data_IF_643439549210
#
_entry.id   IF_643439549210
#
_cell.length_a   1.000
_cell.length_b   1.000
_cell.length_c   1.000
_cell.angle_alpha   90.00
_cell.angle_beta   90.00
_cell.angle_gamma   90.00
#
_symmetry.space_group_name_H-M   'P 1'
#
loop_
_entity.id
_entity.type
_entity.pdbx_description
1 polymer ?
#
# COMPACT_ATOMS: atom_id res chain seq x y z
N UNK A 1 -19.93 -4.54 14.23
CA UNK A 1 -18.58 -4.67 15.26
C UNK A 1 -17.32 -4.82 14.52
N UNK A 2 -16.27 -4.18 14.44
CA UNK A 2 -14.90 -4.77 14.15
C UNK A 2 -14.55 -5.51 15.12
N UNK A 3 -13.85 -6.51 15.16
CA UNK A 3 -13.28 -7.79 15.85
C UNK A 3 -11.74 -6.88 16.54
N UNK A 4 -11.68 -7.20 17.90
CA UNK A 4 -10.91 -6.50 18.67
C UNK A 4 -9.15 -6.70 18.28
N UNK A 5 -8.31 -5.73 18.60
CA UNK A 5 -7.15 -6.09 17.92
C UNK A 5 -6.15 -6.48 19.13
N UNK A 6 -6.59 -7.92 19.27
CA UNK A 6 -5.99 -8.54 20.69
C UNK A 6 -4.09 -8.31 21.22
N UNK A 7 -3.37 -7.65 19.95
CA UNK A 7 -2.12 -6.69 20.04
C UNK A 7 -2.04 -5.70 20.96
N UNK A 8 -3.48 -4.71 20.87
CA UNK A 8 -3.45 -3.44 20.99
C UNK A 8 -3.70 -3.65 22.66
N UNK A 9 -4.30 -4.73 23.12
CA UNK A 9 -5.01 -4.97 24.29
C UNK A 9 -3.91 -5.18 25.39
N UNK A 10 -3.11 -6.15 24.45
CA UNK A 10 -1.83 -6.67 25.16
C UNK A 10 -0.92 -5.64 25.40
N UNK A 11 -0.84 -4.54 24.44
CA UNK A 11 0.03 -3.62 24.44
C UNK A 11 1.31 -4.20 23.41
N UNK A 12 1.27 -4.85 23.30
CA UNK A 12 2.62 -5.42 22.40
C UNK A 12 2.21 -5.58 20.72
N UNK A 13 3.60 -5.90 20.32
CA UNK A 13 3.76 -5.73 18.71
C UNK A 13 3.34 -6.83 17.74
N UNK A 14 2.68 -7.11 16.39
CA UNK A 14 2.99 -8.28 16.17
C UNK A 14 4.03 -9.29 15.77
N UNK A 15 5.23 -9.06 15.62
CA UNK A 15 6.50 -9.74 15.91
C UNK A 15 6.68 -9.97 17.10
N UNK A 16 5.97 -9.43 18.34
CA UNK A 16 6.76 -9.84 19.80
C UNK A 16 6.23 -11.05 20.21
N UNK A 17 8.03 -11.75 20.36
CA UNK A 17 7.99 -12.99 20.47
C UNK A 17 7.25 -13.34 22.30
N UNK A 18 6.54 -14.53 21.82
CA UNK A 18 5.83 -15.60 23.36
C UNK A 18 6.60 -15.12 24.38
N UNK A 19 7.72 -14.74 25.18
CA UNK A 19 7.83 -14.32 26.51
C UNK A 19 7.57 -13.16 27.03
N UNK A 20 7.62 -12.02 25.56
CA UNK A 20 7.24 -10.51 25.95
C UNK A 20 5.31 -10.53 25.96
N UNK A 21 4.61 -11.76 25.46
CA UNK A 21 3.27 -11.90 25.23
C UNK A 21 2.98 -12.23 27.08
N UNK A 22 3.38 -13.56 27.23
CA UNK A 22 3.61 -13.49 28.92
C UNK A 22 3.51 -12.29 29.92
N UNK A 23 4.88 -12.09 29.58
CA UNK A 23 5.04 -10.77 30.88
C UNK A 23 3.84 -9.41 30.40
N UNK A 24 3.67 -9.08 29.31
CA UNK A 24 2.68 -8.03 29.21
C UNK A 24 1.35 -8.65 29.71
N UNK A 25 1.11 -9.61 29.76
CA UNK A 25 -0.37 -9.83 30.27
C UNK A 25 -0.12 -10.24 31.54
N UNK A 26 0.52 -10.78 32.64
CA UNK A 26 0.83 -11.08 34.00
C UNK A 26 1.19 -9.57 34.25
N UNK A 27 1.71 -8.29 33.55
CA UNK A 27 1.85 -6.97 34.22
C UNK A 27 0.50 -6.36 34.20
N UNK A 28 -0.36 -6.79 32.94
CA UNK A 28 -1.61 -6.20 33.07
C UNK A 28 -2.93 -6.76 33.61
N UNK A 29 -2.50 -7.68 33.96
CA UNK A 29 -3.28 -8.18 34.86
C UNK A 29 -3.45 -7.91 36.48
N UNK A 30 -1.76 -7.91 37.01
CA UNK A 30 -1.52 -7.44 37.80
C UNK A 30 -2.28 -6.32 38.43
N UNK A 31 -2.14 -5.12 37.62
CA UNK A 31 -2.43 -3.92 37.19
C UNK A 31 -4.30 -3.29 37.31
N UNK A 32 -5.02 -4.70 36.87
CA UNK A 32 -6.38 -4.34 36.44
C UNK A 32 -6.95 -5.27 38.34
N UNK A 33 -6.30 -6.14 38.54
CA UNK A 33 -6.62 -6.66 40.08
C UNK A 33 -6.45 -5.44 40.76
N UNK A 34 -5.99 -4.76 41.11
CA UNK A 34 -5.74 -3.24 41.80
C UNK A 34 -6.59 -2.07 41.65
N UNK A 35 -7.86 -2.78 40.47
CA UNK A 35 -8.30 -1.25 39.76
C UNK A 35 -9.80 -1.40 40.26
N UNK A 36 -10.66 -0.11 40.34
CA UNK A 36 -12.45 -0.36 40.98
C UNK A 36 -13.11 -0.92 39.62
N UNK A 37 -12.71 -0.93 38.06
CA UNK A 37 -13.07 -1.51 37.20
C UNK A 37 -12.39 -2.91 36.68
N UNK A 38 -11.94 -3.51 37.55
CA UNK A 38 -11.09 -4.51 37.00
C UNK A 38 -11.50 -5.52 36.64
N UNK A 39 -12.99 -5.95 36.96
CA UNK A 39 -13.22 -7.40 36.38
C UNK A 39 -13.50 -7.47 34.67
N UNK A 40 -13.82 -5.55 33.96
CA UNK A 40 -14.17 -6.07 33.14
C UNK A 40 -12.62 -6.47 31.76
N UNK A 41 -11.85 -5.47 32.33
CA UNK A 41 -10.71 -5.19 31.67
C UNK A 41 -9.73 -6.67 31.87
N UNK A 42 -10.40 -7.34 32.82
CA UNK A 42 -9.37 -8.98 33.25
C UNK A 42 -9.42 -9.51 32.19
N UNK A 43 -10.96 -9.56 31.83
CA UNK A 43 -12.08 -10.26 30.91
C UNK A 43 -11.47 -10.03 29.49
N UNK A 44 -10.88 -8.71 28.87
CA UNK A 44 -10.39 -8.39 28.08
C UNK A 44 -8.67 -9.09 27.03
N UNK A 45 -8.56 -8.99 29.09
CA UNK A 45 -6.69 -9.39 28.69
C UNK A 45 -6.92 -10.99 28.67
N UNK A 46 -8.08 -11.69 29.36
CA UNK A 46 -7.71 -13.20 29.14
C UNK A 46 -8.14 -13.39 27.69
N UNK A 47 -9.43 -12.49 27.15
CA UNK A 47 -9.40 -13.26 26.01
C UNK A 47 -8.74 -13.02 24.76
N UNK A 48 -7.73 -12.12 25.14
CA UNK A 48 -6.23 -11.07 24.20
C UNK A 48 -5.25 -12.52 24.43
N UNK A 49 -4.77 -13.17 25.70
CA UNK A 49 -3.80 -14.24 26.17
C UNK A 49 -4.58 -15.30 25.61
N UNK A 50 -5.85 -15.66 25.99
CA UNK A 50 -5.82 -17.01 24.81
C UNK A 50 -6.08 -17.79 23.81
N UNK A 51 -6.13 -16.09 22.78
CA UNK A 51 -5.49 -16.11 21.41
C UNK A 51 -4.00 -15.63 21.22
N UNK A 52 -3.13 -15.18 21.65
CA UNK A 52 -1.88 -14.78 21.31
C UNK A 52 -0.90 -15.94 22.03
N UNK A 53 -1.62 -16.32 23.14
CA UNK A 53 -0.48 -16.93 23.80
C UNK A 53 0.09 -18.50 23.79
N UNK A 54 -0.97 -18.86 22.66
CA UNK A 54 -0.86 -19.95 21.56
C UNK A 54 -0.25 -20.02 20.83
N UNK A 55 1.06 -20.62 20.16
CA UNK A 55 1.23 -20.32 18.19
C UNK A 55 0.10 -20.95 17.30
N UNK A 56 -0.80 -21.27 17.59
CA UNK A 56 -2.25 -22.10 16.77
C UNK A 56 -2.62 -21.06 16.50
N UNK A 57 -3.19 -20.48 17.43
CA UNK A 57 -4.25 -19.63 17.50
C UNK A 57 -3.47 -18.48 17.13
N UNK A 58 -2.85 -18.04 17.43
CA UNK A 58 -2.23 -16.92 16.94
C UNK A 58 -1.82 -16.78 15.77
N UNK A 59 -1.29 -17.68 14.92
CA UNK A 59 -1.28 -18.16 13.41
C UNK A 59 -2.66 -17.67 12.75
N UNK A 60 -3.75 -18.41 13.26
CA UNK A 60 -4.97 -18.33 12.60
C UNK A 60 -5.58 -16.90 13.21
N UNK A 61 -5.76 -16.92 13.99
CA UNK A 61 -5.59 -14.53 13.92
C UNK A 61 -5.02 -14.06 13.01
N UNK A 62 -3.82 -13.91 13.14
CA UNK A 62 -3.23 -13.33 11.68
C UNK A 62 -3.21 -13.65 10.94
N UNK A 63 -3.51 -14.70 10.42
CA UNK A 63 -4.57 -14.87 8.97
C UNK A 63 -5.46 -13.99 8.96
N UNK A 64 -6.37 -13.99 10.01
CA UNK A 64 -8.07 -13.38 10.09
C UNK A 64 -7.95 -11.97 9.75
N UNK A 65 -6.13 -11.15 10.73
CA UNK A 65 -6.20 -9.95 10.21
C UNK A 65 -5.98 -9.35 9.37
N UNK A 66 -5.02 -10.49 8.69
CA UNK A 66 -4.69 -10.17 7.31
C UNK A 66 -5.79 -10.08 6.37
N UNK A 67 -6.75 -11.30 6.34
CA UNK A 67 -7.70 -10.88 5.51
C UNK A 67 -8.68 -9.58 5.84
N UNK A 68 -8.43 -9.31 6.67
CA UNK A 68 -9.46 -8.51 7.62
C UNK A 68 -8.81 -6.92 6.90
N UNK A 69 -7.42 -6.92 6.72
CA UNK A 69 -6.58 -5.68 6.35
C UNK A 69 -7.16 -5.57 4.95
N UNK A 70 -7.33 -6.52 4.31
CA UNK A 70 -7.59 -6.43 2.62
C UNK A 70 -9.16 -6.49 2.90
N UNK A 71 -9.52 -6.39 3.36
CA UNK A 71 -11.64 -6.82 3.20
C UNK A 71 -11.94 -5.37 3.48
N UNK A 72 -11.47 -4.73 4.54
CA UNK A 72 -11.54 -3.10 4.80
C UNK A 72 -10.61 -2.52 3.99
N UNK A 73 -9.53 -2.46 2.97
CA UNK A 73 -9.39 -2.75 1.28
C UNK A 73 -9.91 -2.59 0.31
N UNK A 74 -11.28 -3.63 0.37
CA UNK A 74 -12.02 -4.45 -0.28
C UNK A 74 -13.17 -3.76 0.43
N UNK A 75 -13.89 -2.48 0.46
CA UNK A 75 -14.99 -2.39 0.27
C UNK A 75 -15.57 -2.69 -1.37
N UNK A 76 -16.85 -3.56 -1.39
CA UNK A 76 -16.83 -3.77 -2.36
C UNK A 76 -17.48 -2.40 -2.93
N UNK A 77 -17.15 -1.65 -3.86
CA UNK A 77 -17.55 -0.69 -4.91
C UNK A 77 -18.46 -1.73 -5.31
N UNK A 78 -20.07 -1.74 -5.07
CA UNK A 78 -20.49 -2.19 -6.07
C UNK A 78 -20.79 -1.67 -7.42
N UNK A 79 -20.92 -2.82 -8.68
CA UNK A 79 -20.77 -2.67 -9.55
C UNK A 79 -21.41 -2.01 -10.90
N UNK A 80 -21.00 -0.42 -10.53
CA UNK A 80 -21.49 0.50 -12.03
C UNK A 80 -19.88 0.79 -12.18
N UNK A 81 -19.77 0.58 -13.46
CA UNK A 81 -18.48 0.56 -14.18
C UNK A 81 -18.84 2.20 -15.09
N UNK A 82 -19.36 3.27 -14.02
CA UNK A 82 -20.15 4.80 -14.08
C UNK A 82 -18.74 5.91 -14.06
N UNK A 83 -18.61 6.58 -14.47
CA UNK A 83 -17.65 7.49 -14.60
C UNK A 83 -16.33 7.14 -13.58
N UNK A 84 -15.36 6.32 -14.76
CA UNK A 84 -14.12 6.97 -14.47
C UNK A 84 -13.81 8.64 -15.10
N UNK A 85 -13.29 9.28 -14.11
CA UNK A 85 -13.09 10.65 -13.95
C UNK A 85 -13.20 11.32 -15.74
N UNK A 86 -14.05 11.91 -16.37
CA UNK A 86 -14.03 12.47 -17.70
C UNK A 86 -12.59 13.62 -17.59
N UNK A 87 -11.88 13.96 -16.41
CA UNK A 87 -10.54 14.59 -16.02
C UNK A 87 -9.99 13.75 -15.51
N UNK A 88 -8.67 13.98 -15.98
CA UNK A 88 -7.18 13.54 -15.78
C UNK A 88 -6.86 13.72 -13.60
N UNK A 89 -6.52 12.86 -13.42
CA UNK A 89 -6.55 12.94 -11.59
C UNK A 89 -5.30 13.40 -11.37
N UNK A 90 -4.33 14.18 -12.43
CA UNK A 90 -2.95 14.76 -12.70
C UNK A 90 -3.11 16.24 -12.78
N UNK A 91 -3.29 16.67 -14.18
CA UNK A 91 -3.82 17.89 -14.49
C UNK A 91 -5.13 18.49 -15.34
N UNK A 92 -6.12 17.91 -14.25
CA UNK A 92 -7.51 18.22 -14.45
C UNK A 92 -7.86 17.96 -16.17
N UNK A 93 -7.12 17.91 -16.97
CA UNK A 93 -7.50 17.88 -18.34
C UNK A 93 -8.45 16.84 -18.49
N UNK A 94 -9.30 17.46 -19.46
CA UNK A 94 -10.82 16.26 -19.73
C UNK A 94 -10.22 15.54 -21.16
N UNK A 95 -10.42 14.09 -20.54
CA UNK A 95 -10.19 13.19 -21.81
C UNK A 95 -11.65 12.82 -22.68
N UNK A 96 -11.57 13.27 -23.67
CA UNK A 96 -13.26 12.95 -24.62
C UNK A 96 -13.03 11.29 -24.76
N UNK A 97 -12.58 10.51 -24.48
CA UNK A 97 -13.40 8.93 -24.58
C UNK A 97 -14.46 8.48 -24.02
N UNK A 98 -15.03 8.23 -25.38
CA UNK A 98 -16.35 7.45 -25.65
C UNK A 98 -16.75 6.04 -25.41
N UNK A 99 -15.51 5.92 -24.77
CA UNK A 99 -15.15 4.09 -24.19
C UNK A 99 -14.99 4.17 -23.05
N UNK A 100 -14.99 2.95 -22.28
CA UNK A 100 -14.02 2.63 -21.03
C UNK A 100 -13.12 2.71 -20.91
N UNK A 101 -11.80 2.88 -19.74
CA UNK A 101 -10.43 3.21 -19.63
C UNK A 101 -9.97 1.20 -20.39
N UNK A 102 -8.90 1.64 -21.01
CA UNK A 102 -8.17 0.63 -21.10
C UNK A 102 -6.87 0.87 -20.41
N UNK A 103 -5.82 -0.45 -19.90
CA UNK A 103 -5.17 -0.66 -19.13
C UNK A 103 -4.06 0.56 -19.95
N UNK A 104 -3.87 0.43 -21.35
CA UNK A 104 -2.67 1.53 -22.36
C UNK A 104 -3.22 2.91 -22.16
N UNK A 105 -4.71 3.46 -21.46
CA UNK A 105 -4.81 4.74 -21.92
C UNK A 105 -4.28 5.75 -21.17
N UNK A 106 -3.22 6.82 -21.57
CA UNK A 106 -3.28 8.16 -20.72
C UNK A 106 -3.69 9.30 -21.37
N UNK A 107 -3.76 10.60 -20.39
CA UNK A 107 -3.73 11.46 -20.79
C UNK A 107 -3.20 12.09 -21.68
N UNK A 108 -3.62 12.62 -22.75
CA UNK A 108 -2.79 13.02 -23.93
C UNK A 108 -2.64 14.75 -23.37
N UNK A 109 -2.44 15.28 -22.19
CA UNK A 109 -1.96 16.43 -21.92
C UNK A 109 -0.39 16.43 -21.25
N UNK A 110 -0.66 15.27 -19.96
CA UNK A 110 0.21 15.01 -19.38
C UNK A 110 0.75 13.67 -19.31
N UNK A 111 0.44 12.91 -19.98
CA UNK A 111 0.94 11.07 -20.07
C UNK A 111 0.45 10.44 -18.99
N UNK A 112 -0.34 11.04 -17.99
CA UNK A 112 -1.14 10.37 -16.91
C UNK A 112 -1.43 8.71 -17.09
N UNK A 113 -1.61 7.97 -16.94
CA UNK A 113 -2.33 6.83 -17.11
C UNK A 113 -3.86 7.30 -16.13
N UNK A 114 -4.43 6.61 -16.93
CA UNK A 114 -6.01 6.74 -16.43
C UNK A 114 -6.34 5.46 -16.33
N UNK A 115 -6.17 3.98 -16.14
CA UNK A 115 -6.32 2.98 -15.69
C UNK A 115 -6.42 2.65 -14.17
N UNK A 116 -7.14 2.49 -13.95
CA UNK A 116 -7.15 1.93 -12.12
C UNK A 116 -6.62 1.21 -11.72
N UNK A 117 -5.45 1.85 -10.90
CA UNK A 117 -4.43 0.64 -10.48
C UNK A 117 -5.11 -0.36 -9.72
N UNK A 118 -6.18 -0.35 -8.67
CA UNK A 118 -7.07 -1.46 -7.92
C UNK A 118 -7.45 -2.44 -9.41
N UNK A 119 -7.82 -1.95 -10.40
CA UNK A 119 -8.26 -3.44 -11.21
C UNK A 119 -6.88 -4.25 -11.78
N UNK A 120 -5.56 -3.85 -11.88
CA UNK A 120 -4.55 -4.71 -11.70
C UNK A 120 -4.56 -5.96 -10.65
N UNK A 121 -5.16 -5.83 -9.53
CA UNK A 121 -5.36 -6.49 -8.27
C UNK A 121 -5.62 -7.41 -8.31
N UNK A 122 -6.43 -7.74 -9.09
CA UNK A 122 -7.72 -8.84 -9.25
C UNK A 122 -6.93 -9.99 -10.82
N UNK A 123 -5.90 -9.26 -11.37
CA UNK A 123 -5.85 -10.39 -12.30
C UNK A 123 -3.85 -10.59 -12.33
N UNK A 124 -4.07 -12.02 -12.03
CA UNK A 124 -2.64 -13.10 -11.91
C UNK A 124 -1.23 -12.76 -12.82
N UNK A 125 -1.60 -12.04 -13.75
CA UNK A 125 -0.42 -11.34 -14.42
C UNK A 125 0.75 -10.43 -13.87
N UNK A 126 -0.16 -9.46 -12.94
CA UNK A 126 0.97 -8.62 -12.62
C UNK A 126 2.10 -8.74 -11.47
N UNK A 127 1.88 -9.69 -10.64
CA UNK A 127 2.35 -10.67 -9.37
C UNK A 127 3.65 -10.69 -10.17
N UNK A 128 4.32 -11.66 -11.76
CA UNK A 128 4.87 -11.61 -12.23
C UNK A 128 5.95 -10.83 -12.72
N UNK A 129 5.69 -9.36 -13.06
CA UNK A 129 6.18 -8.18 -13.73
C UNK A 129 6.57 -7.51 -12.37
N UNK A 130 6.42 -7.64 -11.41
CA UNK A 130 6.85 -7.42 -10.39
C UNK A 130 7.85 -7.36 -9.66
N UNK A 131 8.28 -9.06 -9.66
CA UNK A 131 9.15 -9.56 -8.78
C UNK A 131 10.42 -9.75 -10.10
N UNK A 132 10.21 -8.74 -11.58
CA UNK A 132 11.27 -8.83 -12.23
C UNK A 132 11.88 -7.15 -12.12
N UNK A 133 10.81 -6.22 -11.48
CA UNK A 133 11.45 -5.05 -10.90
C UNK A 133 12.81 -5.36 -10.11
N UNK A 134 14.02 -4.83 -10.17
CA UNK A 134 14.98 -4.31 -9.44
C UNK A 134 14.37 -3.41 -8.25
N UNK A 135 14.62 -3.67 -7.14
CA UNK A 135 14.17 -2.89 -5.73
C UNK A 135 15.06 -1.41 -5.81
N UNK A 136 16.01 -1.21 -6.49
CA UNK A 136 16.86 0.02 -6.50
C UNK A 136 16.48 0.90 -7.66
N UNK A 137 15.58 1.38 -8.50
CA UNK A 137 15.49 1.94 -9.46
C UNK A 137 15.63 3.52 -8.95
N UNK A 138 15.89 4.12 -10.35
CA UNK A 138 15.67 5.64 -10.08
C UNK A 138 14.23 5.62 -10.79
N UNK A 139 13.71 6.63 -9.96
CA UNK A 139 12.14 7.26 -10.54
C UNK A 139 12.24 8.98 -10.86
N UNK A 140 11.44 9.10 -11.71
CA UNK A 140 11.03 10.39 -11.56
C UNK A 140 9.93 10.77 -11.45
N UNK A 141 9.74 11.61 -10.58
CA UNK A 141 8.53 12.19 -9.85
C UNK A 141 7.86 13.85 -10.25
N UNK A 142 6.79 13.96 -10.34
CA UNK A 142 6.10 15.02 -11.03
C UNK A 142 5.08 15.28 -10.11
N UNK A 143 5.20 16.54 -8.99
CA UNK A 143 4.00 16.98 -8.07
C UNK A 143 2.80 17.69 -8.85
N UNK A 144 3.29 18.66 -9.53
CA UNK A 144 2.55 19.44 -10.66
C UNK A 144 3.27 19.05 -12.48
N UNK A 145 1.97 20.00 -12.92
CA UNK A 145 1.98 19.74 -14.24
C UNK A 145 1.54 21.12 -15.11
N UNK A 146 2.30 22.13 -15.63
CA UNK A 146 3.62 21.52 -16.19
C UNK A 146 4.89 22.06 -15.53
N UNK A 147 6.02 20.81 -15.44
CA UNK A 147 6.79 21.21 -14.18
C UNK A 147 8.30 20.73 -15.09
N UNK A 148 9.11 21.86 -15.09
CA UNK A 148 10.47 21.73 -15.91
C UNK A 148 11.08 20.60 -15.93
N UNK A 149 11.43 19.86 -14.46
CA UNK A 149 12.41 18.81 -14.52
C UNK A 149 11.60 17.93 -13.42
N UNK A 150 11.81 16.51 -13.77
CA UNK A 150 10.83 15.67 -12.56
C UNK A 150 12.41 15.57 -11.56
N UNK A 151 11.37 15.45 -10.29
CA UNK A 151 12.15 15.09 -9.20
C UNK A 151 12.61 14.05 -8.79
N UNK A 152 14.01 13.92 -8.88
CA UNK A 152 14.70 12.41 -8.60
C UNK A 152 14.38 12.04 -7.43
N UNK A 153 13.98 10.49 -7.65
CA UNK A 153 14.61 9.34 -6.47
C UNK A 153 13.92 8.30 -6.51
N UNK A 154 14.92 7.72 -5.46
CA UNK A 154 15.23 5.95 -5.32
C UNK A 154 13.94 5.71 -4.72
N UNK A 155 13.58 4.42 -5.71
CA UNK A 155 12.67 3.48 -5.42
C UNK A 155 13.34 2.06 -4.21
N UNK A 156 12.35 1.88 -3.29
CA UNK A 156 12.52 0.95 -2.17
C UNK A 156 12.32 -0.49 -2.56
N UNK A 157 10.94 -0.54 -2.40
CA UNK A 157 10.04 -0.91 -2.63
C UNK A 157 8.97 -1.05 -3.55
N UNK A 158 8.24 -1.96 -4.53
CA UNK A 158 7.19 -1.92 -5.00
C UNK A 158 6.10 -3.18 -5.01
N UNK A 159 5.13 -3.15 -4.84
CA UNK A 159 4.13 -3.59 -5.31
C UNK A 159 2.82 -3.11 -5.76
N UNK A 160 1.65 -4.10 -6.36
CA UNK A 160 0.29 -3.26 -6.75
C UNK A 160 -0.31 -2.54 -6.41
N UNK A 161 0.08 -2.28 -5.28
CA UNK A 161 -1.12 -1.29 -4.43
C UNK A 161 -0.42 0.05 -3.68
N UNK A 162 0.89 0.12 -4.53
CA UNK A 162 2.02 1.24 -4.09
C UNK A 162 3.18 0.65 -4.43
N UNK A 163 4.39 1.78 -3.94
CA UNK A 163 5.48 1.96 -3.63
C UNK A 163 6.58 3.08 -2.74
N UNK A 164 7.06 2.47 -2.36
CA UNK A 164 8.46 3.28 -1.48
C UNK A 164 9.49 3.99 -2.15
N UNK A 165 9.82 4.94 -1.87
CA UNK A 165 10.79 5.74 -2.23
C UNK A 165 11.35 6.65 -1.48
N UNK A 166 12.95 7.06 -1.75
CA UNK A 166 14.15 8.00 -1.07
C UNK A 166 13.52 8.86 -1.64
N UNK A 167 13.57 9.94 -1.67
CA UNK A 167 13.84 11.76 -2.38
C UNK A 167 14.74 12.81 -1.00
N UNK A 168 15.68 13.44 -1.95
CA UNK A 168 16.10 14.45 -1.26
C UNK A 168 15.17 15.59 -0.66
N UNK A 169 13.98 15.86 -1.06
CA UNK A 169 12.48 16.39 -1.12
C UNK A 169 12.21 15.55 -0.33
N UNK A 170 11.12 16.44 0.96
CA UNK A 170 10.20 16.05 1.32
C UNK A 170 8.49 16.47 0.65
N UNK A 171 7.63 15.64 0.70
CA UNK A 171 6.44 15.23 0.22
C UNK A 171 5.52 15.56 1.12
N UNK A 172 4.22 16.35 0.81
CA UNK A 172 2.79 16.23 1.29
C UNK A 172 2.00 15.26 1.56
N UNK A 173 1.86 14.64 2.87
CA UNK A 173 0.63 13.81 2.53
C UNK A 173 -1.02 14.46 1.71
N UNK A 174 -1.44 13.32 1.43
CA UNK A 174 -2.30 13.59 0.20
C UNK A 174 -2.20 13.82 -1.26
N UNK A 175 -0.56 14.09 -1.43
CA UNK A 175 -0.20 15.22 -2.68
C UNK A 175 -0.79 14.23 -4.00
N UNK A 176 -0.90 14.60 -4.36
CA UNK A 176 -0.91 13.35 -6.22
C UNK A 176 0.08 13.58 -6.80
N UNK A 177 0.68 12.66 -7.01
CA UNK A 177 2.39 12.61 -7.44
C UNK A 177 2.13 11.39 -9.35
N UNK A 178 2.89 11.60 -10.18
CA UNK A 178 2.74 11.14 -11.31
C UNK A 178 4.51 10.80 -11.29
N UNK A 179 4.57 9.14 -11.09
CA UNK A 179 5.66 8.49 -11.28
C UNK A 179 5.97 8.11 -12.55
N UNK A 180 6.90 7.84 -12.81
CA UNK A 180 7.90 7.58 -14.23
C UNK A 180 9.15 6.70 -14.23
N UNK A 181 8.75 5.35 -14.04
CA UNK A 181 10.23 4.69 -14.59
C UNK A 181 10.15 3.70 -15.74
N UNK A 182 11.63 3.48 -16.45
CA UNK A 182 11.50 2.60 -17.00
C UNK A 182 10.86 1.28 -17.46
N UNK A 183 10.09 1.22 -16.33
CA UNK A 183 9.36 -0.53 -16.28
C UNK A 183 7.44 -0.22 -16.24
N UNK A 184 7.38 1.30 -15.96
CA UNK A 184 6.02 1.21 -15.07
C UNK A 184 5.90 2.84 -15.11
N UNK A 185 4.63 3.58 -15.78
CA UNK A 185 4.12 4.58 -15.26
C UNK A 185 2.84 4.62 -14.32
N UNK A 186 2.85 5.39 -12.98
CA UNK A 186 2.44 5.62 -12.40
C UNK A 186 1.27 7.07 -11.78
N UNK A 187 -0.15 7.32 -11.44
CA UNK A 187 -0.68 8.19 -10.76
C UNK A 187 -0.21 7.74 -9.29
N UNK A 188 0.25 8.32 -8.35
CA UNK A 188 -0.11 7.52 -6.54
C UNK A 188 -0.30 8.73 -5.62
N UNK A 189 -0.70 8.31 -4.48
CA UNK A 189 -1.23 9.34 -3.90
C UNK A 189 -0.15 9.38 -2.23
N UNK A 190 0.55 10.32 -1.97
CA UNK A 190 1.37 10.34 -1.05
C UNK A 190 0.77 9.66 0.16
N UNK A 191 1.13 8.63 0.93
CA UNK A 191 0.28 7.97 1.84
C UNK A 191 0.36 8.50 3.67
N UNK A 192 2.30 8.62 3.24
CA UNK A 192 2.98 8.84 4.56
C UNK A 192 4.45 9.47 4.19
N UNK A 193 4.96 9.88 5.01
CA UNK A 193 6.25 10.26 4.56
C UNK A 193 7.46 10.63 5.98
N UNK A 194 8.96 10.25 6.26
CA UNK A 194 8.99 9.30 7.13
C UNK A 194 10.82 9.96 6.79
N UNK A 195 11.51 10.57 7.67
CA UNK A 195 12.52 10.67 7.55
C UNK A 195 13.49 9.61 7.47
N UNK A 196 14.31 9.47 6.90
CA UNK A 196 15.81 8.37 6.71
C UNK A 196 16.25 8.72 7.67
N UNK A 197 16.18 7.53 8.90
CA UNK A 197 16.98 7.74 10.48
C UNK A 197 18.44 7.31 9.71
N UNK A 198 18.72 6.81 8.90
CA UNK A 198 20.46 5.76 8.39
C UNK A 198 21.01 7.25 7.14
N UNK A 199 20.03 7.67 6.52
CA UNK A 199 20.60 8.87 5.44
C UNK A 199 20.33 10.26 5.70
N UNK A 200 21.73 10.74 5.95
CA UNK A 200 21.36 12.21 6.81
C UNK A 200 20.52 13.46 6.66
N UNK A 201 20.24 13.09 5.32
CA UNK A 201 18.82 14.37 4.60
C UNK A 201 18.04 13.46 3.63
N UNK A 202 17.84 12.26 3.42
CA UNK A 202 16.30 11.48 2.53
C UNK A 202 15.67 11.15 3.51
N UNK A 203 14.14 11.92 2.90
CA UNK A 203 13.54 11.49 3.03
C UNK A 203 12.61 10.27 2.58
N UNK A 204 12.02 9.09 3.02
CA UNK A 204 11.38 7.86 2.68
C UNK A 204 9.87 8.61 2.14
N UNK A 205 9.29 8.28 1.50
CA UNK A 205 7.84 8.37 1.40
C UNK A 205 6.92 7.00 0.55
N UNK A 206 6.18 6.73 1.19
CA UNK A 206 4.84 5.92 0.89
C UNK A 206 4.05 6.36 -0.34
N UNK A 207 4.04 5.47 -1.23
CA UNK A 207 2.72 5.94 -2.35
C UNK A 207 1.71 5.26 -2.22
N UNK A 208 0.58 5.09 -2.23
CA UNK A 208 -0.73 4.18 -3.03
C UNK A 208 -0.95 4.45 -4.00
N UNK A 209 -0.92 3.75 -5.05
CA UNK A 209 -1.21 3.92 -6.81
C UNK A 209 -2.49 4.20 -7.08
N UNK A 210 -3.11 5.14 -7.11
CA UNK A 210 -4.17 5.38 -8.17
C UNK A 210 -4.66 5.23 -9.25
N UNK A 211 -3.37 5.18 -10.27
CA UNK A 211 -3.58 4.18 -12.17
C UNK A 211 -2.21 3.94 -11.68
N UNK A 212 -2.19 2.76 -12.88
CA UNK A 212 -1.01 2.27 -12.90
C UNK A 212 -1.06 1.72 -14.17
N UNK A 213 0.02 1.45 -14.67
CA UNK A 213 0.66 0.78 -15.85
C UNK A 213 1.88 0.41 -16.20
N UNK A 214 2.01 -1.03 -16.71
CA UNK A 214 2.74 -1.91 -16.85
C UNK A 214 3.52 -1.28 -18.48
N UNK A 215 4.83 -0.88 -18.42
CA UNK A 215 5.64 -0.48 -20.29
C UNK A 215 5.98 -2.27 -20.52
N UNK A 216 5.08 -2.77 -21.44
CA UNK A 216 5.09 -4.23 -21.64
C UNK A 216 7.06 -4.20 -21.87
N UNK A 217 7.83 -5.16 -21.71
CA UNK A 217 8.85 -5.45 -21.86
C UNK A 217 8.73 -6.03 -23.56
N UNK A 218 8.43 -5.87 -24.76
CA UNK A 218 8.83 -6.58 -25.91
C UNK A 218 9.49 -7.65 -25.67
N UNK A 219 8.75 -9.51 -25.26
CA UNK A 219 9.32 -10.38 -25.45
C UNK A 219 8.79 -10.48 -26.99
N UNK A 220 10.36 -10.74 -27.54
CA UNK A 220 10.45 -11.29 -28.98
C UNK A 220 10.01 -13.15 -28.55
N UNK A 221 8.88 -13.15 -28.36
CA UNK A 221 8.67 -14.67 -29.84
C UNK A 221 8.76 -14.48 -30.66
N UNK A 222 10.15 -15.08 -30.79
CA UNK A 222 10.43 -15.76 -32.43
C UNK A 222 10.02 -17.35 -32.00
N UNK A 223 8.44 -17.52 -32.99
CA UNK A 223 8.57 -19.60 -32.81
C UNK A 223 9.56 -19.70 -34.22
N UNK A 224 10.32 -20.16 -33.73
CA UNK A 224 11.36 -21.24 -34.96
C UNK A 224 9.94 -22.19 -35.73
N UNK A 225 9.28 -22.53 -36.17
CA UNK A 225 8.44 -22.89 -37.37
C UNK A 225 9.92 -23.84 -38.11
N UNK A 226 9.30 -25.31 -37.27
CA UNK A 226 10.80 -26.79 -38.18
C UNK A 226 9.82 -27.69 -38.23
#
# INVERSE_FOLDING_TARGET
>A
MSAPDYYRILHVQPDAPAAIIHASYRTLLQRALGASNGAEEIALLDQAYAVLGDAQRRARYDLERASRADTARLRPIEETGTIGTRSCLFCGALHSLERSLERDDECAQCSSPLYPAERHRFEYSGQRMLNRIPKRHGIGIWVTWPQDAPIRAEMRDLSLNGMSFASGVRFEPNQIVRIECTELRALGRIAHVERDVNGAERFSAGVEFLTLRFRRVRGSFVSDEV
#
